data_IF_160762145309
#
_entry.id   IF_160762145309
#
_cell.length_a   1.000
_cell.length_b   1.000
_cell.length_c   1.000
_cell.angle_alpha   90.00
_cell.angle_beta   90.00
_cell.angle_gamma   90.00
#
_symmetry.space_group_name_H-M   'P 1'
#
loop_
_entity.id
_entity.type
_entity.pdbx_description
1 polymer ?
#
# COMPACT_ATOMS: atom_id res chain seq x y z
N UNK A 1 -57.27 -31.16 54.15
CA UNK A 1 -56.22 -29.83 53.99
C UNK A 1 -55.02 -30.22 53.48
N UNK A 2 -54.72 -31.81 53.02
CA UNK A 2 -53.45 -32.46 52.86
C UNK A 2 -52.73 -32.60 50.78
N UNK A 3 -54.40 -32.37 50.46
CA UNK A 3 -53.88 -32.88 48.80
C UNK A 3 -53.42 -31.71 48.09
N UNK A 4 -53.39 -30.58 48.59
CA UNK A 4 -52.95 -29.43 47.77
C UNK A 4 -51.86 -28.73 47.22
N UNK A 5 -50.81 -29.87 48.41
CA UNK A 5 -48.94 -29.46 48.00
C UNK A 5 -48.11 -30.42 47.52
N UNK A 6 -49.11 -31.82 47.22
CA UNK A 6 -48.32 -32.53 46.19
C UNK A 6 -48.77 -32.33 44.52
N UNK A 7 -49.75 -31.64 44.36
CA UNK A 7 -49.50 -31.00 42.95
C UNK A 7 -48.84 -29.58 42.47
N UNK A 8 -48.56 -28.78 44.08
CA UNK A 8 -47.64 -28.08 43.54
C UNK A 8 -46.03 -28.83 43.55
N UNK A 9 -45.17 -29.59 44.19
CA UNK A 9 -44.19 -30.25 44.15
C UNK A 9 -44.60 -30.91 42.71
N UNK A 10 -45.29 -31.58 42.31
CA UNK A 10 -45.09 -31.96 40.78
C UNK A 10 -45.02 -31.03 39.71
N UNK A 11 -45.59 -30.04 39.96
CA UNK A 11 -45.37 -29.35 38.26
C UNK A 11 -43.79 -28.61 38.59
N UNK A 12 -43.49 -28.50 39.68
CA UNK A 12 -42.30 -27.75 39.83
C UNK A 12 -41.03 -28.40 39.67
N UNK A 13 -41.37 -29.74 39.59
CA UNK A 13 -40.08 -30.79 39.18
C UNK A 13 -39.86 -31.30 37.68
N UNK A 14 -41.61 -31.10 37.22
CA UNK A 14 -41.15 -30.95 35.64
C UNK A 14 -40.97 -29.75 34.88
N UNK A 15 -41.39 -28.82 34.94
CA UNK A 15 -40.59 -27.96 34.68
C UNK A 15 -39.36 -27.46 35.08
N UNK A 16 -38.92 -27.82 36.24
CA UNK A 16 -37.09 -28.01 36.18
C UNK A 16 -36.55 -28.78 35.54
N UNK A 17 -37.04 -30.48 35.35
CA UNK A 17 -36.41 -31.30 34.25
C UNK A 17 -36.43 -30.78 32.82
N UNK A 18 -37.70 -30.09 32.77
CA UNK A 18 -37.81 -29.33 30.91
C UNK A 18 -36.70 -28.86 30.55
N UNK A 19 -36.16 -27.24 31.62
CA UNK A 19 -35.43 -26.77 31.38
C UNK A 19 -34.21 -27.04 32.14
N UNK A 20 -33.99 -28.06 32.32
CA UNK A 20 -32.42 -28.69 32.20
C UNK A 20 -32.12 -29.56 31.21
N UNK A 21 -33.39 -29.88 30.11
CA UNK A 21 -33.27 -31.02 28.97
C UNK A 21 -32.80 -29.82 27.92
N UNK A 22 -33.85 -28.38 27.75
CA UNK A 22 -33.53 -27.44 26.99
C UNK A 22 -32.14 -26.82 27.08
N UNK A 23 -31.44 -26.68 27.98
CA UNK A 23 -30.40 -26.26 27.99
C UNK A 23 -28.78 -27.13 27.73
N UNK A 24 -29.35 -28.65 27.55
CA UNK A 24 -28.74 -29.30 26.86
C UNK A 24 -28.47 -29.34 25.23
N UNK A 25 -30.00 -28.89 24.36
CA UNK A 25 -29.89 -29.02 23.19
C UNK A 25 -29.45 -27.59 22.81
N UNK A 26 -29.16 -26.32 23.39
CA UNK A 26 -28.30 -25.41 23.07
C UNK A 26 -27.48 -26.36 22.43
N UNK A 27 -26.72 -25.91 21.08
CA UNK A 27 -25.92 -26.50 20.54
C UNK A 27 -24.66 -25.88 21.23
N UNK A 28 -23.91 -26.32 21.98
CA UNK A 28 -22.73 -25.87 22.08
C UNK A 28 -22.10 -25.32 20.61
N UNK A 29 -22.01 -23.99 20.47
CA UNK A 29 -21.42 -23.37 19.33
C UNK A 29 -20.14 -23.25 20.25
N UNK A 30 -19.46 -24.49 20.08
CA UNK A 30 -18.08 -24.67 19.52
C UNK A 30 -17.49 -23.96 19.14
N UNK A 31 -17.20 -22.50 19.79
CA UNK A 31 -16.01 -21.61 18.42
C UNK A 31 -15.21 -22.60 18.05
N UNK A 32 -16.03 -23.41 16.66
CA UNK A 32 -14.79 -23.61 15.77
C UNK A 32 -14.15 -22.36 15.80
N UNK A 33 -13.15 -22.43 16.37
CA UNK A 33 -11.70 -21.77 16.19
C UNK A 33 -11.15 -21.58 14.44
N UNK A 34 -12.38 -20.83 13.29
CA UNK A 34 -11.81 -21.53 11.83
C UNK A 34 -10.74 -21.67 11.56
N UNK A 35 -10.17 -22.81 11.76
CA UNK A 35 -8.70 -23.51 11.53
C UNK A 35 -8.51 -22.32 10.35
N UNK A 36 -7.59 -21.69 10.54
CA UNK A 36 -7.17 -20.54 9.39
C UNK A 36 -6.55 -20.62 8.81
N UNK A 37 -6.18 -22.39 8.71
CA UNK A 37 -5.67 -23.12 7.67
C UNK A 37 -6.02 -23.27 6.28
N UNK A 38 -5.24 -22.16 5.54
CA UNK A 38 -5.45 -21.91 4.39
C UNK A 38 -4.87 -23.62 3.74
N UNK A 39 -6.37 -24.34 3.09
CA UNK A 39 -6.30 -25.26 2.53
C UNK A 39 -6.17 -25.68 1.26
N UNK A 40 -5.87 -24.27 0.06
CA UNK A 40 -5.50 -24.28 -1.19
C UNK A 40 -3.97 -24.58 -1.73
N UNK A 41 -3.83 -24.28 -2.80
CA UNK A 41 -2.48 -24.46 -3.42
C UNK A 41 -1.71 -23.54 -2.59
N UNK A 42 -0.59 -23.96 -1.87
CA UNK A 42 0.53 -23.00 -1.38
C UNK A 42 0.85 -21.70 -2.50
N UNK A 43 0.80 -20.99 -2.56
CA UNK A 43 0.93 -19.56 -3.84
C UNK A 43 2.30 -18.93 -2.75
N UNK A 44 3.21 -18.32 -4.04
CA UNK A 44 3.79 -17.03 -4.15
C UNK A 44 3.28 -15.99 -4.71
N UNK A 45 2.79 -15.15 -3.42
CA UNK A 45 2.63 -13.84 -4.21
C UNK A 45 3.80 -12.57 -3.69
N UNK A 46 3.74 -11.59 -4.81
CA UNK A 46 4.57 -10.07 -4.82
C UNK A 46 3.78 -9.26 -4.50
N UNK A 47 3.92 -8.44 -3.75
CA UNK A 47 2.90 -7.77 -2.98
C UNK A 47 3.07 -6.04 -2.69
N UNK A 48 3.00 -5.39 -3.21
CA UNK A 48 3.46 -3.89 -2.72
C UNK A 48 2.79 -3.82 -0.99
N UNK A 49 3.03 -2.64 -0.13
CA UNK A 49 2.27 -2.22 0.67
C UNK A 49 1.08 -2.11 0.86
N UNK A 50 0.37 -1.66 0.18
CA UNK A 50 -0.87 -1.52 -0.41
C UNK A 50 -1.73 -2.91 -1.01
N UNK A 51 -1.23 -3.95 -0.74
CA UNK A 51 -1.43 -4.98 -1.44
C UNK A 51 -1.19 -5.32 -2.89
N UNK A 52 -1.49 -4.46 -3.74
CA UNK A 52 -1.30 -3.86 -5.29
C UNK A 52 -0.07 -5.27 -5.61
N UNK A 53 -0.09 -5.00 -7.00
CA UNK A 53 0.69 -5.82 -7.76
C UNK A 53 1.50 -4.73 -8.97
N UNK A 54 1.18 -3.51 -8.87
CA UNK A 54 1.39 -2.77 -9.66
C UNK A 54 1.76 -1.33 -9.33
N UNK A 55 3.26 -0.33 -9.60
CA UNK A 55 3.60 0.58 -8.93
C UNK A 55 3.57 1.59 -10.51
N UNK A 56 3.61 2.84 -10.89
CA UNK A 56 3.80 3.48 -11.31
C UNK A 56 4.95 4.96 -10.79
N UNK A 57 6.22 4.79 -11.28
CA UNK A 57 6.58 5.81 -10.38
C UNK A 57 7.59 6.86 -11.33
N UNK A 58 7.60 8.03 -11.45
CA UNK A 58 8.35 9.23 -11.78
C UNK A 58 9.56 8.77 -12.65
N UNK A 59 10.16 9.10 -13.57
CA UNK A 59 12.00 8.59 -13.81
C UNK A 59 12.70 9.72 -13.17
N UNK A 60 12.24 10.39 -12.50
CA UNK A 60 13.63 11.10 -11.31
C UNK A 60 12.81 10.43 -10.35
N UNK A 61 12.13 9.62 -10.10
CA UNK A 61 11.78 8.79 -8.36
C UNK A 61 13.42 8.26 -8.14
N UNK A 62 13.74 8.13 -6.75
CA UNK A 62 14.76 7.43 -6.54
C UNK A 62 14.27 6.97 -5.23
N UNK A 63 13.38 7.19 -4.90
CA UNK A 63 12.64 6.28 -3.09
C UNK A 63 12.28 5.08 -3.63
N UNK A 64 12.88 4.09 -2.45
CA UNK A 64 12.90 2.71 -2.51
C UNK A 64 11.44 1.94 -2.68
N UNK A 65 11.30 1.13 -3.54
CA UNK A 65 10.16 0.09 -3.47
C UNK A 65 10.11 -0.89 -2.62
N UNK A 66 9.20 -1.01 -1.30
CA UNK A 66 8.98 -2.25 -0.84
C UNK A 66 8.25 -3.46 -1.57
N UNK A 67 8.98 -4.47 -1.72
CA UNK A 67 7.52 -5.57 -2.08
C UNK A 67 7.70 -6.23 -0.94
N UNK A 68 6.87 -7.45 -0.72
CA UNK A 68 6.50 -8.02 0.23
C UNK A 68 6.53 -9.18 -1.11
N UNK A 69 7.00 -10.58 -0.16
CA UNK A 69 6.95 -11.84 -1.08
C UNK A 69 5.95 -12.90 0.24
N UNK A 70 5.28 -12.92 0.24
CA UNK A 70 4.16 -14.11 0.80
C UNK A 70 3.72 -15.52 0.63
N UNK A 71 4.18 -16.14 1.20
CA UNK A 71 3.56 -17.79 1.04
C UNK A 71 1.91 -18.07 1.80
N UNK A 72 0.99 -18.23 1.26
CA UNK A 72 -0.17 -18.54 1.35
C UNK A 72 -0.11 -19.67 2.40
N UNK A 73 0.52 -20.59 2.68
CA UNK A 73 0.72 -21.41 4.37
C UNK A 73 1.92 -21.11 4.25
N UNK A 74 2.17 -21.60 5.61
CA UNK A 74 3.66 -21.97 6.59
C UNK A 74 4.16 -23.12 5.98
N UNK A 75 5.94 -23.04 5.78
CA UNK A 75 6.38 -24.00 5.62
C UNK A 75 7.06 -24.43 6.61
N UNK A 76 7.51 -25.97 6.87
CA UNK A 76 8.49 -26.49 8.00
C UNK A 76 9.46 -25.79 7.63
N UNK A 77 9.77 -26.00 5.81
CA UNK A 77 11.48 -25.55 5.78
C UNK A 77 11.13 -24.32 5.11
N UNK A 78 12.64 -23.48 5.20
CA UNK A 78 13.41 -22.30 4.79
C UNK A 78 12.68 -22.71 3.17
N UNK A 79 12.04 -21.37 2.44
CA UNK A 79 12.12 -21.19 1.15
C UNK A 79 12.73 -20.39 0.65
N UNK A 80 13.65 -20.93 -0.49
CA UNK A 80 14.13 -19.95 -0.99
C UNK A 80 13.98 -19.92 -2.64
N UNK A 81 13.54 -18.15 -2.77
CA UNK A 81 13.61 -17.85 -4.20
C UNK A 81 14.52 -17.27 -4.77
N UNK A 82 14.42 -17.42 -6.71
CA UNK A 82 15.07 -16.87 -7.22
C UNK A 82 14.28 -15.63 -7.78
N UNK A 83 14.76 -14.11 -7.50
CA UNK A 83 14.00 -13.25 -8.33
C UNK A 83 14.70 -12.56 -9.58
N UNK A 84 13.64 -11.54 -10.42
CA UNK A 84 14.61 -11.64 -11.33
C UNK A 84 13.58 -10.57 -11.86
N UNK A 85 14.34 -9.19 -12.66
CA UNK A 85 13.82 -7.68 -13.18
C UNK A 85 13.77 -8.29 -14.68
N UNK A 86 12.61 -8.22 -15.26
CA UNK A 86 12.99 -8.49 -17.04
C UNK A 86 12.11 -7.32 -17.71
N UNK A 87 12.26 -7.01 -18.82
CA UNK A 87 11.78 -5.43 -19.76
C UNK A 87 12.36 -4.11 -19.73
N UNK A 88 11.89 -3.44 -20.66
CA UNK A 88 12.72 -2.59 -20.82
C UNK A 88 13.21 -1.40 -19.74
N UNK A 89 12.46 -1.38 -18.67
CA UNK A 89 12.88 -0.42 -17.51
C UNK A 89 13.65 -1.30 -16.34
N UNK A 90 14.09 -2.39 -17.04
CA UNK A 90 15.17 -3.42 -15.98
C UNK A 90 15.96 -3.02 -15.27
N UNK A 91 16.65 -2.20 -16.34
CA UNK A 91 17.97 -2.04 -16.00
C UNK A 91 17.86 -0.16 -15.21
N UNK A 92 16.62 0.20 -15.16
CA UNK A 92 16.91 1.49 -14.33
C UNK A 92 16.20 1.08 -12.88
N UNK A 93 16.53 -0.18 -12.53
CA UNK A 93 15.73 -0.42 -11.52
C UNK A 93 17.17 -1.65 -10.64
N UNK A 94 16.98 -1.76 -9.34
CA UNK A 94 18.61 -2.43 -8.73
C UNK A 94 17.38 -3.24 -7.88
N UNK A 95 17.52 -4.14 -7.35
CA UNK A 95 16.64 -5.24 -6.13
C UNK A 95 18.38 -5.21 -5.43
N UNK A 96 17.65 -5.27 -4.25
CA UNK A 96 18.51 -5.57 -3.00
C UNK A 96 19.21 -6.46 -3.31
N UNK A 97 18.62 -7.86 -3.18
CA UNK A 97 18.83 -9.23 -3.33
C UNK A 97 17.88 -9.81 -4.64
N UNK A 98 18.94 -10.54 -5.52
CA UNK A 98 18.51 -11.40 -6.40
C UNK A 98 18.27 -12.60 -5.54
N UNK A 99 18.28 -13.21 -4.78
CA UNK A 99 17.57 -14.40 -3.52
C UNK A 99 16.97 -13.66 -2.69
N UNK A 100 16.02 -14.36 -2.06
CA UNK A 100 14.87 -14.44 -0.98
C UNK A 100 14.79 -15.63 0.01
N UNK A 101 15.19 -15.28 0.89
CA UNK A 101 15.07 -16.97 1.48
C UNK A 101 13.93 -16.36 3.07
N UNK A 102 12.80 -16.88 2.51
CA UNK A 102 11.74 -17.19 3.64
C UNK A 102 12.02 -18.26 5.11
N UNK A 103 12.21 -17.82 5.84
CA UNK A 103 12.56 -18.87 6.91
C UNK A 103 11.32 -19.81 7.60
N UNK A 104 11.69 -20.85 7.80
CA UNK A 104 11.24 -22.30 8.41
C UNK A 104 9.46 -21.61 9.43
N UNK A 105 8.47 -21.80 8.73
CA UNK A 105 7.73 -21.25 10.32
C UNK A 105 7.17 -19.65 10.11
N UNK A 106 8.13 -18.42 8.91
CA UNK A 106 7.68 -17.60 8.59
C UNK A 106 6.98 -17.48 7.58
N UNK A 107 5.97 -16.68 7.02
CA UNK A 107 5.41 -16.41 5.49
C UNK A 107 5.46 -15.41 4.62
N UNK A 108 6.53 -14.69 5.60
CA UNK A 108 6.41 -13.40 4.68
C UNK A 108 8.58 -13.26 4.25
N UNK A 109 9.04 -12.81 3.71
CA UNK A 109 10.15 -11.92 3.29
C UNK A 109 10.08 -10.52 2.80
N UNK A 110 10.65 -10.05 2.82
CA UNK A 110 11.29 -8.63 1.61
C UNK A 110 12.23 -8.43 0.84
N UNK A 111 11.55 -7.27 -0.14
CA UNK A 111 13.13 -7.08 -0.99
C UNK A 111 12.99 -5.95 -1.30
N UNK A 112 14.22 -5.19 -1.49
CA UNK A 112 14.05 -4.00 -1.85
C UNK A 112 13.75 -3.88 -3.22
N UNK A 113 13.53 -2.85 -4.13
CA UNK A 113 13.69 -2.13 -5.13
C UNK A 113 13.85 -0.72 -5.61
N UNK A 114 15.15 -0.40 -5.79
CA UNK A 114 15.96 1.04 -5.91
C UNK A 114 16.00 1.54 -7.30
N UNK A 115 15.21 2.43 -7.71
CA UNK A 115 15.08 3.11 -9.03
C UNK A 115 16.62 3.95 -9.05
N UNK A 116 16.71 4.02 -10.34
CA UNK A 116 18.11 4.82 -10.73
C UNK A 116 17.34 5.40 -12.31
N UNK A 117 16.36 5.90 -12.45
CA UNK A 117 15.71 5.93 -13.76
C UNK A 117 16.61 7.49 -14.62
N UNK A 118 17.40 7.67 -14.56
CA UNK A 118 17.98 9.24 -15.06
C UNK A 118 18.00 8.63 -16.29
N UNK A 119 17.43 9.79 -17.31
CA UNK A 119 17.48 9.88 -19.02
C UNK A 119 16.31 9.01 -19.42
N UNK A 120 15.25 8.39 -18.48
CA UNK A 120 13.95 7.90 -19.24
C UNK A 120 13.11 8.53 -19.72
N UNK A 121 13.21 9.04 -21.35
CA UNK A 121 12.63 9.70 -22.12
C UNK A 121 11.22 9.32 -22.78
N UNK A 122 10.78 8.09 -22.29
CA UNK A 122 9.65 7.42 -22.52
C UNK A 122 8.86 6.48 -21.86
N UNK A 123 7.60 6.22 -21.97
CA UNK A 123 7.19 5.18 -20.89
C UNK A 123 7.38 3.65 -20.66
N UNK A 124 7.93 3.24 -19.40
CA UNK A 124 8.79 1.79 -19.54
C UNK A 124 8.69 1.08 -18.85
N UNK A 125 8.36 -0.02 -18.74
CA UNK A 125 7.91 -0.96 -17.85
C UNK A 125 8.89 -2.59 -17.48
N UNK A 126 9.17 -2.68 -16.44
CA UNK A 126 9.71 -4.03 -15.80
C UNK A 126 8.52 -4.93 -14.86
N UNK A 127 8.85 -5.98 -15.03
CA UNK A 127 8.85 -7.28 -14.09
C UNK A 127 9.57 -7.45 -13.13
N UNK A 128 8.71 -7.82 -11.90
CA UNK A 128 9.74 -8.80 -11.08
C UNK A 128 8.75 -10.00 -10.71
N UNK A 129 9.62 -10.71 -11.30
CA UNK A 129 9.12 -12.63 -11.21
C UNK A 129 9.91 -13.21 -10.30
N UNK A 130 9.55 -14.15 -9.71
CA UNK A 130 10.26 -15.60 -9.31
C UNK A 130 10.65 -16.62 -10.23
N UNK A 131 11.13 -16.75 -10.49
CA UNK A 131 12.35 -17.58 -11.66
C UNK A 131 12.53 -19.02 -11.18
N UNK A 132 12.59 -19.21 -9.67
CA UNK A 132 12.93 -20.70 -9.03
C UNK A 132 11.79 -20.79 -7.98
N UNK A 133 11.58 -21.37 -7.65
CA UNK A 133 11.12 -21.96 -6.58
C UNK A 133 11.10 -23.36 -5.43
N UNK A 134 10.93 -23.23 -4.41
CA UNK A 134 10.92 -24.86 -3.80
C UNK A 134 9.64 -25.74 -4.49
N UNK A 135 10.25 -27.23 -4.68
CA UNK A 135 8.42 -27.63 -5.37
C UNK A 135 7.45 -27.79 -4.35
N UNK A 136 6.31 -27.62 -5.38
CA UNK A 136 4.70 -27.41 -4.67
C UNK A 136 4.83 -26.21 -4.25
N UNK A 137 5.20 -25.26 -5.12
CA UNK A 137 4.79 -24.03 -4.65
C UNK A 137 4.58 -23.04 -6.26
N UNK A 138 3.38 -22.63 -6.23
CA UNK A 138 3.00 -22.00 -7.23
C UNK A 138 3.30 -21.26 -7.11
N UNK A 139 3.42 -19.77 -8.45
CA UNK A 139 3.94 -18.29 -8.36
C UNK A 139 2.56 -17.61 -8.55
N UNK A 140 1.75 -16.50 -7.93
CA UNK A 140 0.74 -15.97 -8.21
C UNK A 140 1.40 -14.61 -8.91
N UNK A 141 1.60 -14.45 -10.35
CA UNK A 141 1.78 -13.70 -11.02
C UNK A 141 3.10 -12.50 -10.90
N UNK A 142 3.52 -11.74 -11.44
CA UNK A 142 4.59 -10.78 -11.66
C UNK A 142 4.34 -9.51 -11.21
N UNK A 143 4.69 -8.76 -10.75
CA UNK A 143 4.64 -7.16 -9.79
C UNK A 143 5.30 -6.18 -10.84
N UNK A 144 4.75 -5.60 -11.92
CA UNK A 144 4.95 -4.88 -12.61
C UNK A 144 5.42 -3.67 -12.21
N UNK A 145 6.65 -2.66 -12.54
CA UNK A 145 6.78 -1.68 -11.93
C UNK A 145 7.01 -0.39 -13.69
N UNK A 146 5.46 0.28 -13.24
CA UNK A 146 6.25 1.40 -14.46
C UNK A 146 6.96 2.66 -14.16
N UNK A 147 7.76 2.75 -15.14
CA UNK A 147 8.71 4.16 -15.14
C UNK A 147 7.69 4.82 -16.04
N UNK A 148 7.25 6.33 -15.97
CA UNK A 148 6.88 7.24 -16.57
C UNK A 148 7.99 8.75 -16.80
N UNK A 149 8.05 8.86 -17.71
CA UNK A 149 9.01 10.77 -17.37
C UNK A 149 8.34 11.36 -17.19
N UNK A 150 8.83 12.51 -16.62
CA UNK A 150 7.83 13.79 -15.84
C UNK A 150 7.89 14.70 -17.59
N UNK A 151 6.30 15.08 -17.81
CA UNK A 151 5.87 16.06 -18.49
C UNK A 151 7.00 17.08 -18.58
N UNK A 152 7.55 17.50 -20.16
CA UNK A 152 8.14 18.73 -20.15
C UNK A 152 6.96 20.26 -20.02
N UNK A 153 7.86 20.57 -19.08
CA UNK A 153 6.66 21.94 -18.93
C UNK A 153 7.52 23.63 -19.59
N UNK A 154 6.22 23.91 -20.58
CA UNK A 154 6.76 24.93 -21.07
C UNK A 154 6.28 26.43 -21.00
N UNK A 155 6.50 27.56 -20.45
CA UNK A 155 5.98 28.28 -20.37
C UNK A 155 5.57 29.49 -21.10
N UNK A 156 4.29 29.75 -20.72
CA UNK A 156 3.68 31.02 -21.80
C UNK A 156 4.37 32.12 -22.00
N UNK A 157 4.46 32.84 -23.02
CA UNK A 157 5.84 34.09 -23.40
C UNK A 157 5.13 35.10 -22.10
N UNK A 158 4.16 35.25 -21.93
CA UNK A 158 4.10 35.96 -20.52
C UNK A 158 5.09 35.82 -19.28
N UNK A 159 4.84 34.18 -18.81
CA UNK A 159 5.16 33.76 -17.67
C UNK A 159 6.75 33.96 -18.30
N UNK A 160 7.27 33.10 -19.13
CA UNK A 160 8.62 33.65 -19.66
C UNK A 160 9.33 34.68 -19.19
N UNK A 161 8.82 35.79 -19.86
CA UNK A 161 8.76 37.43 -19.46
C UNK A 161 9.14 37.81 -18.26
N UNK A 162 8.33 37.24 -16.76
CA UNK A 162 8.41 37.39 -15.79
C UNK A 162 9.43 36.78 -15.38
N UNK A 163 9.98 35.11 -15.79
CA UNK A 163 10.98 34.75 -15.40
C UNK A 163 12.41 34.98 -15.33
N UNK A 164 12.19 35.61 -16.87
CA UNK A 164 13.67 36.43 -17.35
C UNK A 164 13.51 37.91 -16.60
N UNK A 165 12.29 38.41 -16.10
CA UNK A 165 12.28 39.74 -14.96
C UNK A 165 13.39 39.01 -13.79
N UNK A 166 12.81 38.38 -13.41
CA UNK A 166 13.31 37.47 -11.69
C UNK A 166 14.87 37.39 -11.90
N UNK A 167 15.34 36.58 -13.28
CA UNK A 167 16.46 36.28 -13.49
C UNK A 167 17.60 37.12 -13.60
N UNK A 168 16.99 38.75 -13.96
CA UNK A 168 17.90 39.19 -14.15
C UNK A 168 18.11 40.39 -12.59
N UNK A 169 16.78 40.33 -11.61
CA UNK A 169 16.91 40.32 -10.86
C UNK A 169 17.61 39.78 -9.76
N UNK A 170 18.36 38.55 -9.86
CA UNK A 170 19.22 37.51 -9.15
C UNK A 170 18.30 36.33 -8.53
N UNK A 171 17.03 36.07 -8.91
CA UNK A 171 16.23 35.27 -8.58
C UNK A 171 15.92 34.05 -9.66
N UNK A 172 16.45 32.72 -9.48
CA UNK A 172 16.72 31.66 -10.24
C UNK A 172 15.54 31.01 -9.89
N UNK A 173 14.56 30.69 -10.85
CA UNK A 173 13.27 29.94 -9.84
C UNK A 173 13.36 28.21 -11.22
N UNK A 174 14.29 28.54 -12.12
CA UNK A 174 14.58 27.11 -13.19
C UNK A 174 14.48 26.08 -12.28
N UNK A 175 14.86 25.80 -11.39
CA UNK A 175 14.79 24.21 -9.89
C UNK A 175 13.67 24.54 -9.61
N UNK A 176 12.53 25.40 -9.43
CA UNK A 176 11.04 25.04 -8.94
C UNK A 176 10.22 25.38 -9.79
N UNK A 177 10.37 25.64 -11.20
CA UNK A 177 9.21 25.87 -11.86
C UNK A 177 9.15 24.53 -12.97
N UNK A 178 8.06 23.89 -13.27
CA UNK A 178 8.36 22.50 -13.80
C UNK A 178 7.18 21.74 -13.06
N UNK A 179 7.41 20.39 -13.48
CA UNK A 179 6.71 19.28 -12.93
C UNK A 179 8.03 18.15 -12.23
N UNK A 180 7.23 18.17 -10.89
CA UNK A 180 8.00 17.53 -9.68
C UNK A 180 7.49 16.13 -9.21
N UNK A 181 8.25 15.26 -9.26
CA UNK A 181 7.54 14.30 -8.08
C UNK A 181 7.47 14.63 -7.04
N UNK A 182 6.47 14.22 -6.08
CA UNK A 182 5.80 14.57 -4.31
C UNK A 182 5.97 13.11 -3.70
N UNK A 183 7.09 13.11 -3.06
CA UNK A 183 6.98 12.48 -2.18
C UNK A 183 7.07 12.60 -0.84
N UNK A 184 6.36 12.21 0.24
CA UNK A 184 6.09 12.74 1.43
C UNK A 184 5.06 12.29 2.43
N UNK A 185 5.33 11.91 3.42
CA UNK A 185 4.21 11.52 4.43
C UNK A 185 3.42 12.91 5.25
N UNK A 186 2.05 12.64 4.98
CA UNK A 186 1.67 14.28 5.89
C UNK A 186 0.74 13.42 7.19
N UNK A 187 1.41 13.69 8.11
CA UNK A 187 0.96 13.89 9.39
C UNK A 187 -0.80 15.02 9.61
N UNK A 188 -1.67 14.95 9.62
CA UNK A 188 -2.84 15.01 10.24
C UNK A 188 -2.99 14.76 11.17
N UNK A 189 -2.17 15.44 12.11
CA UNK A 189 -2.93 16.27 13.90
C UNK A 189 -3.76 16.79 14.10
N UNK A 190 -4.91 16.34 13.90
CA UNK A 190 -6.25 17.19 14.88
C UNK A 190 -6.34 17.91 13.38
N UNK A 191 -7.16 16.63 12.77
CA UNK A 191 -8.83 17.25 11.95
C UNK A 191 -9.91 16.97 13.17
N UNK A 192 -10.53 18.42 13.72
CA UNK A 192 -11.33 18.05 14.64
C UNK A 192 -12.54 17.98 13.00
N UNK A 193 -13.35 16.97 12.76
CA UNK A 193 -14.34 16.95 11.45
C UNK A 193 -15.33 17.74 12.79
N UNK A 194 -15.69 19.13 12.67
CA UNK A 194 -16.89 20.20 13.65
C UNK A 194 -18.32 19.37 12.97
N UNK A 195 -18.41 18.95 12.14
CA UNK A 195 -19.64 18.33 11.32
C UNK A 195 -21.03 17.80 12.28
N UNK A 196 -20.29 17.22 13.28
CA UNK A 196 -21.16 15.91 13.59
C UNK A 196 -20.88 15.83 14.81
N UNK A 197 -20.59 16.56 15.62
CA UNK A 197 -20.86 16.78 17.08
C UNK A 197 -19.90 15.38 17.94
N UNK A 198 -19.05 14.87 17.50
CA UNK A 198 -18.60 13.87 18.11
C UNK A 198 -16.99 14.02 17.47
N UNK A 199 -15.61 13.99 18.61
CA UNK A 199 -14.57 14.11 18.94
C UNK A 199 -14.40 12.59 17.98
N UNK A 200 -13.84 12.67 16.56
CA UNK A 200 -13.13 11.92 16.46
C UNK A 200 -11.85 12.48 15.90
N UNK A 201 -11.03 11.79 16.67
CA UNK A 201 -9.61 12.10 16.71
C UNK A 201 -9.12 10.65 15.77
N UNK A 202 -9.16 11.30 14.34
CA UNK A 202 -8.45 10.52 13.73
C UNK A 202 -6.80 10.85 13.35
N UNK A 203 -6.06 10.06 13.43
CA UNK A 203 -4.57 10.25 12.99
C UNK A 203 -4.40 9.42 11.79
N UNK A 204 -4.87 10.15 11.03
CA UNK A 204 -4.60 10.12 9.19
C UNK A 204 -3.26 10.02 8.92
N UNK A 205 -2.26 8.78 8.48
CA UNK A 205 -0.64 9.31 8.22
C UNK A 205 -1.37 9.36 5.97
N UNK A 206 -1.34 10.40 5.42
CA UNK A 206 -1.57 10.00 4.12
C UNK A 206 0.27 10.09 3.27
N UNK A 207 0.41 9.19 2.38
CA UNK A 207 1.36 9.03 1.73
C UNK A 207 1.52 9.24 0.47
N UNK A 208 1.60 10.46 -0.15
CA UNK A 208 1.80 10.62 -1.51
C UNK A 208 3.10 10.49 -1.87
N UNK A 209 3.42 8.97 -3.12
CA UNK A 209 4.35 8.52 -3.36
C UNK A 209 4.35 8.53 -4.55
N UNK A 210 5.00 9.33 -5.40
CA UNK A 210 5.15 9.17 -7.21
C UNK A 210 3.54 10.13 -7.90
N UNK A 211 3.17 11.02 -6.99
CA UNK A 211 2.25 12.39 -8.00
C UNK A 211 3.43 12.80 -8.51
N UNK A 212 3.11 13.04 -9.29
CA UNK A 212 3.19 14.41 -10.31
C UNK A 212 3.05 15.88 -9.85
N UNK A 213 3.24 16.59 -9.45
CA UNK A 213 2.89 18.09 -9.23
C UNK A 213 3.47 18.96 -10.28
N UNK A 214 2.64 20.23 -11.22
CA UNK A 214 2.86 20.69 -11.33
C UNK A 214 3.03 22.42 -10.82
N UNK A 215 4.63 22.61 -11.10
CA UNK A 215 4.86 24.30 -10.33
C UNK A 215 4.57 25.38 -11.50
N UNK A 216 4.17 26.22 -11.35
CA UNK A 216 4.05 27.04 -12.34
C UNK A 216 4.10 28.60 -11.77
N UNK A 217 4.17 29.57 -12.59
CA UNK A 217 3.63 31.14 -12.29
C UNK A 217 2.24 31.47 -12.08
N UNK A 218 1.47 31.52 -11.18
CA UNK A 218 0.61 32.33 -10.70
C UNK A 218 0.26 33.39 -12.26
N UNK A 219 -1.36 33.60 -12.71
CA UNK A 219 -1.66 34.59 -12.87
C UNK A 219 -1.44 36.10 -12.47
N UNK A 220 -1.54 36.01 -11.06
CA UNK A 220 -1.12 36.65 -10.17
C UNK A 220 0.43 37.32 -9.59
N UNK A 221 1.52 36.60 -10.22
CA UNK A 221 2.77 36.97 -10.63
C UNK A 221 3.00 38.08 -10.92
N UNK A 222 3.68 38.89 -10.26
CA UNK A 222 4.01 40.44 -11.19
C UNK A 222 5.63 40.57 -11.05
N UNK A 223 6.04 41.17 -11.76
CA UNK A 223 7.39 41.84 -12.13
C UNK A 223 8.07 41.70 -10.41
N UNK A 224 7.55 42.07 -9.66
CA UNK A 224 8.42 42.28 -8.37
C UNK A 224 8.11 41.07 -7.02
N UNK A 225 6.57 40.35 -7.35
CA UNK A 225 6.84 39.18 -6.81
C UNK A 225 6.33 38.32 -7.28
N UNK A 226 7.14 37.09 -7.36
CA UNK A 226 6.63 35.51 -7.91
C UNK A 226 5.30 35.04 -6.96
N UNK A 227 4.92 34.45 -7.59
CA UNK A 227 3.53 33.55 -7.17
C UNK A 227 3.51 32.96 -7.28
N UNK A 228 3.43 31.36 -6.87
CA UNK A 228 3.70 30.17 -7.43
C UNK A 228 2.53 29.15 -7.66
N UNK A 229 1.95 28.71 -8.44
CA UNK A 229 0.93 27.57 -8.57
C UNK A 229 1.29 26.18 -8.70
N UNK A 230 0.85 25.74 -7.66
CA UNK A 230 0.64 24.20 -7.33
C UNK A 230 -0.83 23.34 -7.94
N UNK A 231 -0.06 22.41 -9.14
CA UNK A 231 -1.03 21.26 -9.76
C UNK A 231 -1.07 20.12 -9.80
N UNK A 232 -2.18 19.35 -9.34
CA UNK A 232 -1.56 17.97 -9.45
C UNK A 232 -2.58 17.37 -10.32
#
# INVERSE_FOLDING_TARGET
MKTSLYHRLRSIGAIGLFSLLLLSLLPSCAKDTPDNKYRGENKIQLRLPDGSRSVLIAATSTSPIKVTVRLTSRRTDAVTLQLNLTGEAASSLTLSSKTLTIPAGQLEGGIIITPSAKGVTTQQQAKLSVTSAASGLMVEGDLTITISPLPVWTPTAAQQALIDGYRAKGIDLSTILGYHTVEGSVDWAGFTEYDYGTDIHSKATWRISGATMLVELSDRATADQPVLKFSY
#
